data_IF_828623391905
#
_entry.id   IF_828623391905
#
_cell.length_a   1.000
_cell.length_b   1.000
_cell.length_c   1.000
_cell.angle_alpha   90.00
_cell.angle_beta   90.00
_cell.angle_gamma   90.00
#
_symmetry.space_group_name_H-M   'P 1'
#
loop_
_entity.id
_entity.type
_entity.pdbx_description
1 polymer ?
#
# COMPACT_ATOMS: atom_id res chain seq x y z
N UNK A 1 -35.18 -7.53 7.64
CA UNK A 1 -33.87 -7.94 7.04
C UNK A 1 -32.81 -6.68 8.15
N UNK A 2 -32.08 -6.92 9.02
CA UNK A 2 -31.28 -6.60 9.95
C UNK A 2 -29.95 -6.04 9.26
N UNK A 3 -30.27 -5.18 8.51
CA UNK A 3 -29.17 -4.58 7.58
C UNK A 3 -27.89 -4.38 8.52
N UNK A 4 -26.93 -5.26 8.69
CA UNK A 4 -25.61 -5.18 9.26
C UNK A 4 -25.39 -4.25 9.92
N UNK A 5 -25.36 -4.25 11.56
CA UNK A 5 -24.46 -3.12 12.33
C UNK A 5 -23.54 -2.21 11.94
N UNK A 6 -24.09 -1.26 12.07
CA UNK A 6 -22.95 -0.45 11.36
C UNK A 6 -21.27 -0.22 11.58
N UNK A 7 -21.30 -0.79 12.84
CA UNK A 7 -19.50 -1.14 13.13
C UNK A 7 -18.91 -2.65 12.25
N UNK A 8 -19.88 -3.21 11.74
CA UNK A 8 -19.75 -4.66 11.11
C UNK A 8 -19.40 -4.13 9.61
N UNK A 9 -20.14 -3.40 9.04
CA UNK A 9 -19.92 -2.60 7.74
C UNK A 9 -19.07 -1.72 7.42
N UNK A 10 -18.48 -0.74 8.63
CA UNK A 10 -17.85 -0.17 8.18
C UNK A 10 -16.14 -0.76 8.69
N UNK A 11 -16.44 -2.05 9.32
CA UNK A 11 -15.15 -2.31 9.12
C UNK A 11 -14.79 -3.12 8.01
N UNK A 12 -15.69 -4.10 7.36
CA UNK A 12 -15.89 -4.49 6.15
C UNK A 12 -15.29 -3.86 5.09
N UNK A 13 -15.79 -2.31 4.89
CA UNK A 13 -15.13 -1.24 4.10
C UNK A 13 -13.96 -1.27 4.34
N UNK A 14 -13.50 -0.69 5.53
CA UNK A 14 -12.08 -0.50 5.79
C UNK A 14 -10.93 -1.76 5.87
N UNK A 15 -11.87 -3.01 5.79
CA UNK A 15 -10.88 -4.54 5.17
C UNK A 15 -10.84 -4.26 3.97
N UNK A 16 -11.69 -4.20 3.23
CA UNK A 16 -11.62 -4.10 1.84
C UNK A 16 -10.31 -3.37 1.00
N UNK A 17 -11.31 -2.13 1.50
CA UNK A 17 -10.73 -0.45 1.00
C UNK A 17 -8.71 -0.65 1.69
N UNK A 18 -8.52 -1.60 2.55
CA UNK A 18 -7.63 -1.67 2.99
C UNK A 18 -6.86 -2.55 1.99
N UNK A 19 -7.45 -4.10 2.01
CA UNK A 19 -6.60 -4.72 0.77
C UNK A 19 -6.79 -4.25 -0.33
N UNK A 20 -7.11 -3.77 -0.89
CA UNK A 20 -7.10 -2.96 -2.43
C UNK A 20 -5.84 -1.83 -1.91
N UNK A 21 -5.74 -1.39 -1.32
CA UNK A 21 -4.51 -0.32 -0.94
C UNK A 21 -3.41 -1.35 -0.77
N UNK A 22 -3.22 -2.29 0.07
CA UNK A 22 -1.95 -3.15 -0.13
C UNK A 22 -1.83 -3.28 -1.41
N UNK A 23 -2.75 -4.19 -2.40
CA UNK A 23 -2.90 -4.73 -3.95
C UNK A 23 -1.84 -3.47 -4.66
N UNK A 24 -2.74 -2.06 -4.11
CA UNK A 24 -1.84 -1.14 -5.05
C UNK A 24 -0.45 -0.63 -4.76
N UNK A 25 -0.56 -1.09 -3.84
CA UNK A 25 1.11 -0.86 -2.90
C UNK A 25 1.92 -1.78 -4.08
N UNK A 26 1.47 -3.36 -3.44
CA UNK A 26 2.56 -4.36 -4.27
C UNK A 26 2.48 -4.17 -5.73
N UNK A 27 1.59 -3.88 -6.54
CA UNK A 27 1.20 -3.34 -7.90
C UNK A 27 2.47 -2.51 -8.29
N UNK A 28 2.52 -1.31 -7.66
CA UNK A 28 3.55 -0.38 -7.63
C UNK A 28 5.01 -0.41 -7.89
N UNK A 29 5.21 -1.52 -6.56
CA UNK A 29 6.64 -2.09 -6.68
C UNK A 29 7.20 -3.08 -7.71
N UNK A 30 5.70 -3.87 -8.01
CA UNK A 30 5.91 -4.92 -9.09
C UNK A 30 6.40 -3.65 -10.25
N UNK A 31 5.70 -2.70 -10.60
CA UNK A 31 5.98 -1.95 -11.69
C UNK A 31 7.09 -0.93 -11.81
N UNK A 32 7.55 -1.08 -10.67
CA UNK A 32 9.17 -0.24 -10.48
C UNK A 32 10.46 -1.17 -11.05
N UNK A 33 9.95 -2.32 -10.48
CA UNK A 33 10.92 -3.84 -10.37
C UNK A 33 10.85 -4.10 -12.27
N UNK A 34 10.00 -4.01 -12.83
CA UNK A 34 9.79 -3.81 -14.60
C UNK A 34 10.32 -3.07 -15.09
N UNK A 35 10.07 -1.29 -14.91
CA UNK A 35 10.70 -0.65 -15.44
C UNK A 35 12.77 -0.03 -14.92
N UNK A 36 12.66 -0.47 -13.95
CA UNK A 36 14.26 -0.44 -13.79
C UNK A 36 15.18 -1.34 -14.17
N UNK A 37 14.88 -2.48 -14.58
CA UNK A 37 15.40 -3.94 -15.46
C UNK A 37 16.88 -4.48 -14.22
N UNK A 38 16.96 -3.74 -12.97
CA UNK A 38 17.76 -4.56 -11.86
C UNK A 38 17.46 -4.98 -11.31
N UNK A 39 18.16 -5.86 -10.22
CA UNK A 39 17.94 -6.35 -9.22
C UNK A 39 17.51 -5.31 -7.57
N UNK A 40 16.41 -4.41 -7.87
CA UNK A 40 16.21 -4.04 -6.40
C UNK A 40 17.11 -4.51 -4.87
N UNK A 41 16.78 -5.32 -4.50
CA UNK A 41 17.63 -5.76 -3.86
C UNK A 41 19.17 -5.81 -3.41
N UNK A 42 19.87 -6.20 -4.38
CA UNK A 42 21.47 -5.90 -4.97
C UNK A 42 21.73 -4.71 -5.04
N UNK A 43 20.92 -3.91 -5.30
CA UNK A 43 21.23 -1.99 -5.53
C UNK A 43 21.12 -1.79 -3.76
N UNK A 44 19.82 -2.23 -3.47
CA UNK A 44 19.47 -1.69 -2.10
C UNK A 44 21.42 -2.09 -1.12
N UNK A 45 21.46 -3.86 -1.12
CA UNK A 45 22.71 -4.09 -0.46
C UNK A 45 24.08 -3.11 -1.05
N UNK A 46 24.30 -2.64 -2.12
CA UNK A 46 25.43 -1.97 -2.41
C UNK A 46 25.00 -0.64 -2.19
N UNK A 47 24.26 -0.47 -1.58
CA UNK A 47 24.23 1.28 -0.88
C UNK A 47 23.58 2.03 -1.88
N UNK A 48 22.91 2.03 -2.89
CA UNK A 48 22.32 2.54 -3.75
C UNK A 48 21.14 3.39 -3.29
N UNK A 49 21.29 4.83 -2.67
CA UNK A 49 20.19 5.87 -2.02
C UNK A 49 19.05 5.78 -2.98
N UNK A 50 19.23 6.01 -4.54
CA UNK A 50 18.09 6.39 -5.38
C UNK A 50 17.22 5.25 -4.88
N UNK A 51 17.51 4.32 -5.14
CA UNK A 51 17.17 2.84 -5.06
C UNK A 51 16.19 2.58 -3.68
N UNK A 52 17.03 2.95 -2.46
CA UNK A 52 16.83 3.35 -1.02
C UNK A 52 15.13 4.17 -1.10
N UNK A 53 15.30 5.76 -1.61
CA UNK A 53 14.74 6.47 -1.86
C UNK A 53 12.92 5.95 -2.44
N UNK A 54 13.55 5.51 -3.60
CA UNK A 54 12.52 5.31 -4.30
C UNK A 54 11.22 3.94 -3.93
N UNK A 55 12.10 3.27 -3.44
CA UNK A 55 11.60 2.01 -2.55
C UNK A 55 10.78 2.51 -0.61
N UNK A 56 11.26 3.47 -0.08
CA UNK A 56 10.81 4.25 0.86
C UNK A 56 9.59 5.15 0.19
N UNK A 57 9.76 5.49 -0.58
CA UNK A 57 8.60 6.23 -1.41
C UNK A 57 7.25 5.87 -1.35
N UNK A 58 7.39 4.32 -2.21
CA UNK A 58 6.51 3.74 -1.81
C UNK A 58 5.74 2.92 -0.84
N UNK A 59 6.74 2.55 0.58
CA UNK A 59 6.15 2.38 1.27
C UNK A 59 5.77 3.30 2.11
N UNK A 60 5.62 4.76 1.67
CA UNK A 60 5.16 5.92 2.95
C UNK A 60 4.08 6.10 1.95
N UNK A 61 3.39 6.11 0.88
CA UNK A 61 2.60 6.19 0.06
C UNK A 61 1.52 5.24 0.28
N UNK A 62 2.15 4.23 0.46
CA UNK A 62 0.60 3.01 1.07
C UNK A 62 0.60 2.97 2.25
N UNK A 63 1.45 3.27 3.09
CA UNK A 63 0.74 3.90 4.73
C UNK A 63 0.30 4.99 4.65
N UNK A 64 0.26 5.87 4.01
CA UNK A 64 -0.80 6.97 4.21
C UNK A 64 -1.78 6.74 3.94
N UNK A 65 -1.76 5.71 2.44
CA UNK A 65 -3.19 5.83 2.02
C UNK A 65 -4.00 4.57 2.55
N UNK A 66 -3.23 3.83 3.41
CA UNK A 66 -3.75 2.92 4.30
C UNK A 66 -4.43 3.54 5.18
N UNK A 67 -4.17 4.72 6.17
CA UNK A 67 -4.57 5.69 6.87
C UNK A 67 -5.66 6.60 6.61
N UNK A 68 -5.39 6.72 5.39
CA UNK A 68 -6.86 7.22 4.92
C UNK A 68 -7.74 6.47 4.52
N UNK A 69 -7.90 5.47 3.79
CA UNK A 69 -8.53 4.61 3.45
C UNK A 69 -9.77 3.75 5.07
N UNK A 70 -8.92 3.84 6.38
CA UNK A 70 -9.53 3.23 7.35
C UNK A 70 -9.79 4.59 8.15
N UNK A 71 -9.63 5.80 8.23
CA UNK A 71 -10.16 7.11 8.35
C UNK A 71 -11.53 7.25 8.08
N UNK A 72 -11.76 7.30 6.59
CA UNK A 72 -12.73 7.37 5.68
C UNK A 72 -14.13 6.35 5.61
N UNK A 73 -13.19 4.91 6.08
CA UNK A 73 -14.17 4.26 6.50
C UNK A 73 -15.13 3.72 7.57
N UNK A 74 -14.43 4.94 8.29
CA UNK A 74 -15.48 4.91 9.82
C UNK A 74 -16.34 6.35 9.86
N UNK A 75 -16.51 7.03 9.01
CA UNK A 75 -17.52 8.16 8.66
C UNK A 75 -18.36 7.80 7.92
#
# INVERSE_FOLDING_TARGET
>A
MDFLNPAILNLAYAAMGGLMMLAGGWIAYRLFLNVVGFNVRDELKAGNVAVGLAVMGIFIATGLGMGLVIGLSLN
#
